data_IF_282011669739
#
_entry.id   IF_282011669739
#
_cell.length_a   1.000
_cell.length_b   1.000
_cell.length_c   1.000
_cell.angle_alpha   90.00
_cell.angle_beta   90.00
_cell.angle_gamma   90.00
#
_symmetry.space_group_name_H-M   'P 1'
#
loop_
_entity.id
_entity.type
_entity.pdbx_description
1 polymer ?
#
# COMPACT_ATOMS: atom_id res chain seq x y z
N UNK A 1 7.40 -3.23 0.12
CA UNK A 1 8.15 -2.97 1.85
C UNK A 1 7.18 -3.78 2.34
N UNK A 2 7.50 -4.24 3.56
CA UNK A 2 6.93 -5.37 3.78
C UNK A 2 6.28 -4.46 4.90
N UNK A 3 4.91 -4.78 5.44
CA UNK A 3 4.64 -4.53 6.63
C UNK A 3 4.07 -5.57 7.07
N UNK A 4 4.71 -6.09 8.73
CA UNK A 4 4.60 -6.75 9.33
C UNK A 4 5.07 -6.49 10.99
N UNK A 5 4.49 -7.69 11.86
CA UNK A 5 4.63 -7.64 13.28
C UNK A 5 5.94 -7.66 13.68
N UNK A 6 6.12 -7.28 14.60
CA UNK A 6 8.14 -7.76 15.08
C UNK A 6 7.76 -9.78 15.46
N UNK A 7 6.85 -10.11 15.63
CA UNK A 7 7.16 -11.67 16.23
C UNK A 7 6.41 -12.28 14.54
N UNK A 8 5.55 -11.84 13.63
CA UNK A 8 5.35 -12.62 12.57
C UNK A 8 5.92 -11.74 11.03
N UNK A 9 6.80 -12.02 10.40
CA UNK A 9 7.11 -10.86 8.97
C UNK A 9 6.43 -10.94 8.32
N UNK A 10 5.59 -9.94 7.83
CA UNK A 10 5.00 -9.79 6.34
C UNK A 10 3.87 -9.90 6.36
N UNK A 11 2.61 -9.15 6.88
CA UNK A 11 1.20 -9.63 7.05
C UNK A 11 0.86 -8.64 5.43
N UNK A 12 1.38 -7.70 4.77
CA UNK A 12 0.97 -7.02 3.99
C UNK A 12 2.36 -6.60 2.74
N UNK A 13 2.50 -6.81 1.84
CA UNK A 13 3.47 -6.63 0.91
C UNK A 13 2.67 -5.71 -0.20
N UNK A 14 3.26 -4.23 -0.50
CA UNK A 14 2.94 -3.52 -1.69
C UNK A 14 3.87 -3.20 -2.73
N UNK A 15 3.58 -3.85 -3.51
CA UNK A 15 4.15 -3.79 -5.02
C UNK A 15 4.10 -2.80 -5.85
N UNK A 16 4.51 -1.97 -5.62
CA UNK A 16 4.26 -0.54 -6.83
C UNK A 16 4.95 -1.29 -8.11
N UNK A 17 4.14 -1.09 -9.19
CA UNK A 17 5.50 -1.42 -10.35
C UNK A 17 4.97 -0.26 -10.80
N UNK A 18 5.68 0.82 -11.72
CA UNK A 18 5.75 1.58 -12.64
C UNK A 18 5.99 1.64 -13.96
N UNK A 19 5.57 2.36 -15.19
CA UNK A 19 6.27 1.71 -16.41
C UNK A 19 7.78 1.99 -16.55
N UNK A 20 8.33 2.84 -16.15
CA UNK A 20 9.46 3.39 -15.61
C UNK A 20 10.27 2.61 -14.83
N UNK A 21 9.82 1.61 -13.84
CA UNK A 21 10.69 1.15 -12.77
C UNK A 21 9.99 -0.56 -12.66
N UNK A 22 10.45 -0.96 -13.88
CA UNK A 22 9.95 -2.89 -14.08
C UNK A 22 10.37 -3.63 -12.27
N UNK A 23 11.07 -3.40 -11.77
CA UNK A 23 11.66 -3.96 -10.84
C UNK A 23 10.73 -3.41 -9.30
N UNK A 24 9.54 -2.73 -9.51
CA UNK A 24 9.25 -1.65 -8.27
C UNK A 24 9.82 -0.85 -8.19
N UNK A 25 9.00 0.26 -7.00
CA UNK A 25 9.57 1.28 -6.83
C UNK A 25 9.49 1.45 -4.82
N UNK A 26 11.07 1.43 -4.35
CA UNK A 26 10.70 1.81 -3.14
C UNK A 26 9.94 2.85 -2.62
N UNK A 27 9.21 2.65 -1.28
CA UNK A 27 8.50 4.19 -1.08
C UNK A 27 9.25 4.45 0.33
N UNK A 28 10.22 5.44 -0.18
CA UNK A 28 11.46 5.64 1.14
C UNK A 28 10.17 7.29 1.51
N UNK A 29 10.47 7.30 2.85
CA UNK A 29 10.36 8.53 3.86
C UNK A 29 8.43 9.01 3.23
N UNK A 30 7.95 9.13 4.05
CA UNK A 30 6.38 9.17 3.76
C UNK A 30 5.12 8.26 3.41
N UNK A 31 5.40 7.13 3.77
CA UNK A 31 4.61 5.69 3.73
C UNK A 31 4.20 5.57 5.09
N UNK A 32 2.92 6.38 5.10
CA UNK A 32 2.17 5.85 6.58
C UNK A 32 1.69 5.03 6.79
N UNK A 33 1.94 4.25 7.68
CA UNK A 33 0.52 2.65 7.89
C UNK A 33 -0.18 3.66 8.94
N UNK A 34 -1.59 4.01 8.41
CA UNK A 34 -2.41 5.24 9.58
C UNK A 34 -3.40 4.31 10.43
N UNK A 35 -3.86 3.34 9.79
CA UNK A 35 -4.53 1.88 10.43
C UNK A 35 -4.20 0.65 10.00
N UNK A 36 -3.72 -0.21 11.30
CA UNK A 36 -3.33 -1.72 10.95
C UNK A 36 -4.21 -2.63 11.84
N UNK A 37 -5.23 -3.18 11.77
CA UNK A 37 -6.30 -3.97 12.44
C UNK A 37 -6.34 -5.39 11.98
N UNK A 38 -5.35 -6.53 12.11
CA UNK A 38 -5.77 -7.58 11.10
C UNK A 38 -7.08 -8.39 11.73
N UNK A 39 -7.11 -8.25 13.25
CA UNK A 39 -8.30 -9.07 13.42
C UNK A 39 -9.60 -8.34 12.98
N UNK A 40 -9.80 -6.98 12.81
CA UNK A 40 -10.84 -6.34 12.08
C UNK A 40 -10.65 -6.09 10.96
N UNK A 41 -10.07 -6.76 10.40
CA UNK A 41 -9.60 -7.02 8.76
C UNK A 41 -9.48 -5.16 8.08
N UNK A 42 -8.94 -4.27 8.68
CA UNK A 42 -9.14 -2.70 8.73
C UNK A 42 -7.64 -2.40 8.37
N UNK A 43 -6.53 -2.26 6.92
CA UNK A 43 -5.58 -1.72 6.71
C UNK A 43 -5.74 0.04 5.72
N UNK A 44 -4.99 0.85 6.68
CA UNK A 44 -4.93 1.90 5.37
C UNK A 44 -3.85 2.35 5.73
N UNK A 45 -3.50 2.80 4.41
CA UNK A 45 -1.89 3.16 3.89
C UNK A 45 -2.43 4.80 3.12
N UNK A 46 -1.15 5.72 3.32
CA UNK A 46 -1.22 6.69 2.66
C UNK A 46 0.33 7.17 2.66
N UNK A 47 0.67 7.14 1.20
CA UNK A 47 1.91 7.45 0.73
C UNK A 47 2.25 8.95 0.07
N UNK A 48 2.82 9.77 0.80
CA UNK A 48 3.09 11.33 0.35
C UNK A 48 4.13 11.48 -0.80
N UNK A 49 3.98 11.54 -2.20
CA UNK A 49 5.23 12.07 -3.03
C UNK A 49 6.24 13.09 -2.57
N UNK A 50 7.43 13.04 -2.70
CA UNK A 50 7.77 14.30 -2.17
C UNK A 50 8.49 15.27 -3.33
N UNK A 51 8.72 14.75 -4.35
CA UNK A 51 8.95 15.48 -5.38
C UNK A 51 7.66 15.77 -6.47
N UNK A 52 7.13 16.14 -7.42
CA UNK A 52 6.57 16.80 -8.03
C UNK A 52 6.72 16.18 -9.35
N UNK A 53 6.01 15.20 -10.18
CA UNK A 53 6.47 14.43 -11.35
C UNK A 53 7.56 12.70 -11.22
N UNK A 54 7.94 12.77 -10.11
CA UNK A 54 8.68 11.15 -9.51
C UNK A 54 7.10 10.07 -9.36
N UNK A 55 7.35 9.07 -9.89
CA UNK A 55 6.29 8.15 -9.82
C UNK A 55 6.58 6.75 -8.60
N UNK A 56 5.93 6.39 -7.62
CA UNK A 56 4.40 6.96 -8.04
C UNK A 56 3.93 8.11 -7.55
N UNK A 57 2.28 8.22 -7.97
CA UNK A 57 2.36 9.64 -7.42
C UNK A 57 1.66 9.12 -5.92
N UNK A 58 1.37 10.33 -5.10
CA UNK A 58 0.91 10.24 -4.21
C UNK A 58 -0.52 9.05 -4.40
N UNK A 59 -0.54 8.05 -3.27
CA UNK A 59 -1.83 7.38 -2.91
C UNK A 59 -2.15 6.90 -1.93
N UNK A 60 -3.41 6.68 -1.97
CA UNK A 60 -3.86 5.57 -0.34
C UNK A 60 -4.56 4.03 -0.96
N UNK A 61 -4.02 3.39 -0.03
CA UNK A 61 -4.64 2.08 -0.19
C UNK A 61 -5.50 1.60 1.10
N UNK A 62 -6.78 1.09 0.93
CA UNK A 62 -7.58 1.06 1.99
C UNK A 62 -7.90 -0.15 1.86
N UNK A 63 -7.95 -1.11 2.86
CA UNK A 63 -8.07 -2.87 2.95
C UNK A 63 -9.42 -2.58 3.74
N UNK A 64 -10.72 -3.20 3.99
CA UNK A 64 -11.60 -3.48 4.39
C UNK A 64 -12.21 -5.15 4.63
N UNK A 65 -12.04 -5.74 5.21
CA UNK A 65 -12.67 -6.99 5.13
C UNK A 65 -11.60 -8.01 3.96
N UNK A 66 -12.36 -8.18 2.56
CA UNK A 66 -11.32 -8.78 1.55
C UNK A 66 -11.24 -8.27 0.55
N UNK A 67 -11.67 -7.13 0.89
CA UNK A 67 -11.40 -5.98 -0.52
C UNK A 67 -10.43 -4.85 -0.53
N UNK A 68 -9.55 -4.74 -1.15
CA UNK A 68 -8.28 -3.81 -1.48
C UNK A 68 -8.69 -2.33 -2.26
N UNK A 69 -8.79 -0.78 -1.71
CA UNK A 69 -9.01 -0.08 -2.74
C UNK A 69 -7.76 0.70 -2.54
N UNK A 70 -7.13 0.83 -3.63
CA UNK A 70 -5.92 1.58 -4.15
C UNK A 70 -6.91 3.19 -5.00
N UNK A 71 -6.42 4.14 -4.30
CA UNK A 71 -6.46 5.69 -5.06
C UNK A 71 -5.33 6.13 -5.51
N UNK A 72 -5.09 6.75 -6.49
CA UNK A 72 -3.63 7.25 -7.22
C UNK A 72 -4.44 8.21 -7.95
N UNK A 73 -4.00 9.34 -8.24
CA UNK A 73 -4.78 10.63 -8.72
C UNK A 73 -6.20 10.43 -8.70
N UNK A 74 -6.53 10.40 -10.42
CA UNK A 74 -8.16 10.71 -10.38
C UNK A 74 -8.36 9.27 -10.66
N UNK A 75 -7.58 7.90 -10.50
CA UNK A 75 -7.87 6.73 -10.25
C UNK A 75 -8.23 6.16 -9.33
N UNK A 76 -8.71 4.86 -9.00
CA UNK A 76 -9.19 4.53 -8.12
C UNK A 76 -9.20 2.69 -8.20
N UNK A 77 -8.89 1.87 -8.20
CA UNK A 77 -8.53 0.36 -8.58
C UNK A 77 -8.84 -0.60 -7.20
N UNK A 78 -9.44 -1.12 -7.32
CA UNK A 78 -10.22 -2.05 -6.02
C UNK A 78 -9.94 -4.09 -6.73
N UNK A 79 -9.76 -4.07 -5.81
CA UNK A 79 -9.06 -6.06 -6.08
C UNK A 79 -9.50 -6.66 -5.09
N UNK A 80 -9.65 -8.32 -5.02
CA UNK A 80 -9.50 -9.28 -3.90
C UNK A 80 -8.35 -9.09 -2.99
N UNK A 81 -8.42 -8.91 -1.55
CA UNK A 81 -7.43 -8.71 -0.70
C UNK A 81 -7.31 -10.19 0.40
N UNK A 82 -6.21 -10.98 0.32
CA UNK A 82 -6.27 -12.00 1.40
C UNK A 82 -5.34 -11.35 1.78
N UNK A 83 -5.62 -11.73 3.83
CA UNK A 83 -4.65 -11.20 4.91
C UNK A 83 -3.71 -12.58 5.30
N UNK A 84 -3.66 -13.43 4.65
CA UNK A 84 -3.23 -14.80 4.96
C UNK A 84 -2.65 -15.72 4.26
N UNK A 85 -2.10 -14.76 3.20
CA UNK A 85 -1.49 -15.30 1.78
C UNK A 85 -0.28 -16.03 2.32
#
# INVERSE_FOLDING_TARGET
MEIGHDTEPVVASLNVRTPRAPGGVHLYGNFNTVTFDVQKRILFIEFVQQNSGQEPGSFTLDVKGEEATLRIDNKVITRPFSWFM
#
